data_IF_019491407768
#
_entry.id   IF_019491407768
#
_cell.length_a   1.000
_cell.length_b   1.000
_cell.length_c   1.000
_cell.angle_alpha   90.00
_cell.angle_beta   90.00
_cell.angle_gamma   90.00
#
_symmetry.space_group_name_H-M   'P 1'
#
loop_
_entity.id
_entity.type
_entity.pdbx_description
1 polymer ?
#
# COMPACT_ATOMS: atom_id res chain seq x y z
N UNK A 1 5.16 26.66 -18.69
CA UNK A 1 5.57 24.48 -18.78
C UNK A 1 5.26 23.69 -17.72
N UNK A 2 3.87 22.87 -18.36
CA UNK A 2 3.22 22.07 -16.96
C UNK A 2 4.18 21.25 -16.81
N UNK A 3 3.93 20.57 -15.52
CA UNK A 3 4.75 19.89 -14.59
C UNK A 3 4.25 18.58 -14.19
N UNK A 4 3.78 17.33 -14.99
CA UNK A 4 3.13 16.05 -14.65
C UNK A 4 3.30 15.80 -13.20
N UNK A 5 2.25 15.54 -12.43
CA UNK A 5 2.13 14.94 -11.36
C UNK A 5 3.04 13.75 -11.68
N UNK A 6 4.25 13.48 -10.37
CA UNK A 6 4.75 12.17 -10.75
C UNK A 6 4.64 11.13 -9.35
N UNK A 7 4.52 9.98 -9.55
CA UNK A 7 3.86 8.90 -8.71
C UNK A 7 5.39 8.86 -7.97
N UNK A 8 4.71 8.47 -6.57
CA UNK A 8 5.66 8.08 -5.82
C UNK A 8 5.75 7.01 -5.46
N UNK A 9 6.60 6.01 -6.56
CA UNK A 9 7.28 4.93 -6.65
C UNK A 9 8.72 4.66 -6.97
N UNK A 10 9.14 3.74 -7.04
CA UNK A 10 10.66 3.34 -7.36
C UNK A 10 10.65 3.87 -8.54
N UNK A 11 11.54 4.64 -9.45
CA UNK A 11 11.52 5.01 -10.87
C UNK A 11 12.94 3.62 -11.43
N UNK A 12 12.24 2.92 -12.06
CA UNK A 12 13.17 1.99 -12.86
C UNK A 12 14.65 2.76 -13.21
N UNK A 13 14.41 3.66 -14.38
CA UNK A 13 15.63 4.09 -15.34
C UNK A 13 16.24 4.99 -13.85
N UNK A 14 17.93 4.06 -14.36
CA UNK A 14 18.78 3.98 -13.87
C UNK A 14 19.16 6.16 -13.57
N UNK A 15 19.39 6.52 -14.80
CA UNK A 15 19.83 7.59 -14.70
C UNK A 15 18.86 8.83 -14.42
N UNK A 16 17.60 8.53 -14.59
CA UNK A 16 16.27 9.85 -14.13
C UNK A 16 16.13 9.22 -13.01
N UNK A 17 16.71 8.28 -11.88
CA UNK A 17 16.26 8.14 -10.98
C UNK A 17 17.85 8.42 -10.14
N UNK A 18 19.25 8.49 -10.57
CA UNK A 18 20.12 9.32 -10.38
C UNK A 18 19.85 10.78 -10.58
N UNK A 19 19.74 11.62 -11.66
CA UNK A 19 19.24 12.77 -11.70
C UNK A 19 18.21 13.30 -10.23
N UNK A 20 17.07 12.73 -10.44
CA UNK A 20 15.69 12.88 -9.63
C UNK A 20 16.41 12.85 -8.14
N UNK A 21 17.41 12.05 -7.66
CA UNK A 21 18.22 11.35 -6.05
C UNK A 21 18.63 12.75 -6.26
N UNK A 22 19.74 13.53 -6.94
CA UNK A 22 20.61 14.37 -6.42
C UNK A 22 20.05 16.09 -6.53
N UNK A 23 18.69 16.34 -7.51
CA UNK A 23 18.30 17.30 -7.30
C UNK A 23 17.16 17.39 -5.90
N UNK A 24 16.55 15.92 -5.75
CA UNK A 24 16.26 15.97 -4.74
C UNK A 24 16.63 16.24 -3.24
N UNK A 25 17.93 15.53 -3.11
CA UNK A 25 18.37 15.53 -1.96
C UNK A 25 18.88 17.53 -1.86
N UNK A 26 19.76 17.87 -2.28
CA UNK A 26 20.15 19.11 -2.94
C UNK A 26 18.62 20.05 -2.42
N UNK A 27 17.37 19.71 -2.62
CA UNK A 27 16.16 20.39 -2.19
C UNK A 27 15.70 20.26 -0.99
N UNK A 28 15.80 19.33 -0.59
CA UNK A 28 15.89 18.64 0.96
C UNK A 28 16.70 18.92 2.14
N UNK A 29 18.00 19.07 1.89
CA UNK A 29 19.24 19.65 2.52
C UNK A 29 18.62 21.26 2.68
N UNK A 30 18.28 22.37 1.53
CA UNK A 30 18.07 23.54 1.48
C UNK A 30 16.67 23.65 2.49
N UNK A 31 15.95 22.51 2.50
CA UNK A 31 14.88 22.87 3.00
C UNK A 31 14.83 22.81 4.64
N UNK A 32 15.58 21.72 4.49
CA UNK A 32 16.12 21.50 6.09
C UNK A 32 16.93 22.28 7.11
N UNK A 33 17.67 22.85 5.76
CA UNK A 33 17.98 24.43 6.58
C UNK A 33 17.79 24.98 6.97
N UNK A 34 16.88 25.94 6.19
CA UNK A 34 15.94 26.83 6.03
C UNK A 34 14.76 26.40 7.76
N UNK A 35 14.34 25.20 7.79
CA UNK A 35 13.33 24.64 9.03
C UNK A 35 14.32 25.03 9.99
N UNK A 36 15.88 24.29 10.12
CA UNK A 36 16.41 24.53 11.37
C UNK A 36 16.82 26.02 11.64
N UNK A 37 17.27 26.82 10.70
CA UNK A 37 17.16 28.73 11.02
C UNK A 37 15.80 28.95 11.11
N UNK A 38 14.84 28.79 10.98
CA UNK A 38 13.67 30.00 11.09
C UNK A 38 12.83 29.55 12.34
N UNK A 39 13.34 28.10 12.30
CA UNK A 39 12.32 27.75 14.27
C UNK A 39 13.56 27.58 14.61
N UNK A 40 14.54 27.45 14.79
CA UNK A 40 15.94 27.70 16.02
C UNK A 40 15.43 26.30 16.02
N UNK A 41 15.82 25.34 15.70
CA UNK A 41 15.98 24.02 15.75
C UNK A 41 17.17 23.55 15.56
N UNK A 42 17.42 22.34 16.36
CA UNK A 42 18.94 20.91 15.68
C UNK A 42 17.86 20.42 14.45
N UNK A 43 18.37 20.51 13.86
CA UNK A 43 18.19 19.45 12.59
C UNK A 43 19.60 19.02 11.93
N UNK A 44 19.28 17.54 11.03
CA UNK A 44 20.64 17.27 10.33
C UNK A 44 19.85 16.28 9.14
N UNK A 45 20.64 16.27 7.94
CA UNK A 45 19.97 15.61 6.64
C UNK A 45 20.89 14.44 6.67
N UNK A 46 20.91 13.27 6.17
CA UNK A 46 22.35 12.25 5.07
C UNK A 46 21.48 11.42 4.72
N UNK A 47 22.20 11.46 2.98
CA UNK A 47 21.33 11.37 2.14
C UNK A 47 22.55 10.19 1.18
N UNK A 48 22.09 8.74 1.46
CA UNK A 48 22.84 7.91 0.33
C UNK A 48 22.50 7.91 -1.09
N UNK A 49 23.48 8.36 -1.75
CA UNK A 49 22.97 7.28 -3.18
C UNK A 49 23.15 6.17 -3.58
N UNK A 50 22.71 5.60 -4.43
CA UNK A 50 22.72 4.31 -5.33
C UNK A 50 24.59 3.37 -5.83
N UNK A 51 25.19 4.69 -5.81
CA UNK A 51 26.49 4.46 -6.62
C UNK A 51 27.88 4.00 -5.57
N UNK A 52 27.21 3.87 -4.24
CA UNK A 52 28.54 4.21 -3.36
C UNK A 52 29.23 5.41 -3.55
N UNK A 53 29.08 6.66 -4.09
CA UNK A 53 29.82 7.87 -3.48
C UNK A 53 29.02 8.30 -2.33
N UNK A 54 30.21 9.24 -1.84
CA UNK A 54 29.85 9.84 0.05
C UNK A 54 28.97 10.28 -0.63
N UNK A 55 28.14 10.16 0.82
CA UNK A 55 26.39 10.72 1.13
C UNK A 55 26.98 11.86 1.12
N UNK A 56 25.60 12.71 0.92
CA UNK A 56 25.52 14.58 0.89
C UNK A 56 24.87 14.48 2.19
N UNK A 57 25.68 14.92 3.38
CA UNK A 57 25.62 15.56 4.23
C UNK A 57 25.15 16.67 4.65
N UNK A 58 24.07 17.63 5.62
CA UNK A 58 24.12 18.54 6.43
C UNK A 58 23.64 18.39 7.94
N UNK A 59 24.99 19.59 8.65
CA UNK A 59 25.61 20.07 8.56
C UNK A 59 27.03 19.16 8.10
N UNK A 60 27.69 20.23 7.12
CA UNK A 60 29.11 19.31 6.91
C UNK A 60 29.43 19.18 7.99
N UNK A 61 30.04 19.63 9.25
CA UNK A 61 30.57 19.42 10.33
C UNK A 61 30.34 17.88 11.13
N UNK A 62 31.01 16.68 11.00
CA UNK A 62 31.23 15.40 11.19
C UNK A 62 30.78 16.08 13.16
N UNK A 63 31.08 16.78 13.91
CA UNK A 63 31.45 17.34 15.32
C UNK A 63 29.71 17.59 15.33
N UNK A 64 29.05 18.53 14.65
CA UNK A 64 27.82 18.97 14.26
C UNK A 64 27.11 18.12 14.69
N UNK A 65 26.75 17.31 13.53
CA UNK A 65 25.84 16.23 13.35
C UNK A 65 26.04 15.44 14.37
N UNK A 66 27.56 14.46 14.85
CA UNK A 66 27.47 14.08 15.92
C UNK A 66 26.59 14.46 17.37
N UNK A 67 26.74 16.08 17.57
CA UNK A 67 26.18 16.45 18.78
C UNK A 67 24.57 16.48 18.77
N UNK A 68 24.15 16.86 17.30
CA UNK A 68 22.54 16.51 17.08
C UNK A 68 22.03 15.28 17.17
N UNK A 69 22.92 14.22 16.80
CA UNK A 69 22.06 12.89 17.37
C UNK A 69 22.11 12.46 18.79
N UNK A 70 23.45 13.00 19.21
CA UNK A 70 23.60 12.36 20.82
C UNK A 70 22.36 13.55 21.67
N UNK A 71 22.09 14.73 21.41
CA UNK A 71 20.92 15.48 21.71
C UNK A 71 19.87 14.76 21.81
N UNK A 72 19.89 13.86 20.40
CA UNK A 72 18.08 13.03 20.06
C UNK A 72 18.01 12.10 20.90
N UNK A 73 19.36 11.01 20.73
CA UNK A 73 19.76 10.04 22.24
C UNK A 73 19.24 10.57 23.65
N UNK A 74 19.86 11.47 24.13
CA UNK A 74 19.27 11.79 25.26
C UNK A 74 17.82 12.35 25.50
N UNK A 75 16.76 12.99 24.43
CA UNK A 75 15.41 12.82 24.83
C UNK A 75 14.46 11.99 24.48
N UNK A 76 14.45 11.14 25.73
CA UNK A 76 13.46 10.05 26.02
C UNK A 76 12.58 9.62 24.74
N UNK A 77 12.95 8.12 24.90
CA UNK A 77 12.04 6.89 23.86
C UNK A 77 11.06 7.25 23.84
N UNK A 78 10.20 7.67 24.79
CA UNK A 78 8.65 7.56 24.66
C UNK A 78 8.15 8.39 23.50
N UNK A 79 9.07 9.48 22.84
CA UNK A 79 8.48 10.62 22.25
C UNK A 79 9.27 9.76 20.57
N UNK A 80 10.29 9.48 20.64
CA UNK A 80 10.97 8.52 19.55
C UNK A 80 10.47 7.96 18.52
N UNK A 81 9.41 6.90 19.30
CA UNK A 81 8.86 5.85 18.66
C UNK A 81 7.51 6.18 17.49
N UNK A 82 6.47 7.27 18.14
CA UNK A 82 6.00 7.70 17.91
C UNK A 82 6.22 8.45 16.25
N UNK A 83 6.73 9.37 16.06
CA UNK A 83 7.89 10.35 15.11
C UNK A 83 8.39 10.00 14.01
N UNK A 84 8.71 8.49 14.31
CA UNK A 84 9.79 7.95 13.07
C UNK A 84 9.14 7.00 12.42
N UNK A 85 9.23 7.94 11.37
CA UNK A 85 8.79 7.02 9.74
C UNK A 85 10.00 5.78 9.42
N UNK A 86 9.68 4.79 10.03
CA UNK A 86 10.75 3.38 9.31
C UNK A 86 10.42 3.23 7.75
N UNK A 87 11.37 3.02 7.54
CA UNK A 87 11.29 2.73 5.85
C UNK A 87 10.80 0.82 6.15
N UNK A 88 11.38 0.19 6.96
CA UNK A 88 11.01 -0.93 6.95
C UNK A 88 9.55 -1.00 7.13
N UNK A 89 8.87 -0.12 8.11
CA UNK A 89 7.23 -0.58 8.22
C UNK A 89 6.83 0.05 6.99
N UNK A 90 7.01 1.11 6.52
CA UNK A 90 6.64 1.79 5.49
C UNK A 90 6.57 0.36 4.37
N UNK A 91 7.67 -0.07 3.96
CA UNK A 91 7.80 -1.14 2.90
C UNK A 91 7.09 -2.12 3.22
N UNK A 92 6.64 -3.25 4.52
CA UNK A 92 6.60 -3.83 4.83
C UNK A 92 4.35 -3.37 4.51
N UNK A 93 4.16 -2.53 4.78
CA UNK A 93 2.98 -1.93 4.82
C UNK A 93 2.24 -2.07 2.74
N UNK A 94 3.60 -1.80 2.63
CA UNK A 94 3.13 -1.64 0.80
C UNK A 94 3.35 -2.91 0.32
N UNK A 95 4.03 -3.97 1.02
CA UNK A 95 4.04 -5.65 0.44
C UNK A 95 2.73 -6.02 1.03
N UNK A 96 2.23 -5.74 2.56
CA UNK A 96 0.82 -6.16 2.47
C UNK A 96 -0.44 -5.76 1.67
N UNK A 97 -0.32 -4.23 1.56
CA UNK A 97 -1.20 -4.02 0.72
C UNK A 97 -1.15 -4.21 -1.36
N UNK A 98 0.50 -4.81 -1.78
CA UNK A 98 0.36 -5.66 -2.53
C UNK A 98 -0.67 -6.96 -2.41
N UNK A 99 -0.25 -7.89 -1.39
CA UNK A 99 -0.54 -9.09 -1.23
C UNK A 99 -1.98 -8.89 -1.15
N UNK A 100 -2.68 -8.05 -0.71
CA UNK A 100 -4.45 -7.90 -0.48
C UNK A 100 -4.66 -7.60 -2.17
N UNK A 101 -4.28 -6.77 -2.23
CA UNK A 101 -4.89 -6.22 -4.39
C UNK A 101 -4.39 -7.80 -4.83
N UNK A 102 -3.61 -8.79 -4.47
CA UNK A 102 -3.41 -10.04 -5.18
C UNK A 102 -4.59 -10.98 -5.04
N UNK A 103 -4.59 -10.89 -3.43
CA UNK A 103 -5.87 -11.95 -3.02
C UNK A 103 -7.33 -11.20 -3.92
N UNK A 104 -7.61 -10.29 -3.79
CA UNK A 104 -8.77 -9.39 -4.01
C UNK A 104 -8.69 -10.34 -5.30
N UNK A 105 -7.72 -9.59 -6.70
CA UNK A 105 -7.26 -10.49 -8.08
C UNK A 105 -7.86 -11.98 -8.14
N UNK A 106 -6.82 -12.80 -7.11
CA UNK A 106 -7.10 -14.34 -7.75
C UNK A 106 -8.69 -14.64 -7.08
N UNK A 107 -8.99 -13.73 -5.78
CA UNK A 107 -10.74 -14.46 -5.72
C UNK A 107 -11.88 -14.02 -6.86
N UNK A 108 -11.76 -12.86 -7.66
CA UNK A 108 -12.45 -12.32 -8.37
C UNK A 108 -12.27 -13.09 -10.02
N UNK A 109 -10.83 -13.53 -10.36
CA UNK A 109 -11.08 -15.18 -10.92
C UNK A 109 -11.42 -15.61 -11.00
N UNK A 110 -11.34 -16.65 -9.42
CA UNK A 110 -11.89 -17.74 -9.15
C UNK A 110 -13.38 -17.60 -9.54
N UNK A 111 -14.37 -16.15 -9.01
CA UNK A 111 -15.44 -15.68 -9.20
C UNK A 111 -16.34 -16.19 -10.34
N UNK A 112 -15.50 -15.10 -12.04
CA UNK A 112 -15.61 -15.15 -12.55
C UNK A 112 -15.46 -16.55 -13.75
N UNK A 113 -14.20 -17.03 -13.21
CA UNK A 113 -14.46 -18.73 -13.90
C UNK A 113 -15.05 -19.85 -13.17
N UNK A 114 -15.65 -19.51 -12.10
CA UNK A 114 -17.38 -20.32 -11.55
C UNK A 114 -18.49 -19.87 -12.13
N UNK A 115 -18.51 -18.97 -12.31
CA UNK A 115 -19.47 -18.45 -13.27
C UNK A 115 -19.70 -18.85 -14.72
N UNK A 116 -18.46 -18.87 -15.10
CA UNK A 116 -18.57 -19.08 -16.53
C UNK A 116 -18.88 -20.51 -17.20
N UNK A 117 -18.21 -21.14 -16.21
CA UNK A 117 -18.20 -22.64 -15.51
C UNK A 117 -20.10 -23.67 -15.57
N UNK A 118 -20.55 -22.41 -14.70
CA UNK A 118 -21.74 -22.67 -14.03
C UNK A 118 -22.77 -22.48 -15.03
N UNK A 119 -22.42 -21.10 -16.09
CA UNK A 119 -23.12 -21.18 -17.26
C UNK A 119 -22.97 -22.14 -18.43
N UNK A 120 -21.84 -22.71 -18.89
CA UNK A 120 -21.55 -23.93 -19.65
C UNK A 120 -22.36 -24.89 -18.96
N UNK A 121 -22.38 -25.36 -17.88
CA UNK A 121 -23.38 -26.65 -17.33
C UNK A 121 -24.43 -26.41 -17.37
N UNK A 122 -25.38 -25.52 -17.68
CA UNK A 122 -26.91 -25.26 -17.52
C UNK A 122 -26.92 -24.98 -19.29
N UNK A 123 -25.86 -24.77 -19.60
CA UNK A 123 -25.89 -24.77 -21.41
C UNK A 123 -25.56 -25.70 -21.95
N UNK A 124 -25.32 -27.25 -20.99
CA UNK A 124 -25.25 -28.14 -21.32
C UNK A 124 -23.42 -28.59 -22.12
N UNK A 125 -22.67 -27.81 -22.53
CA UNK A 125 -21.31 -27.35 -23.26
C UNK A 125 -20.35 -28.06 -22.28
N UNK A 126 -21.13 -28.41 -20.62
CA UNK A 126 -19.64 -29.26 -20.15
C UNK A 126 -20.29 -29.83 -18.39
N UNK A 127 -19.98 -31.32 -18.39
CA UNK A 127 -19.77 -32.09 -17.04
C UNK A 127 -19.23 -31.71 -15.86
N UNK A 128 -20.00 -31.89 -15.07
CA UNK A 128 -19.39 -31.77 -13.42
C UNK A 128 -17.99 -32.44 -13.21
N UNK A 129 -17.51 -33.17 -13.60
CA UNK A 129 -16.66 -33.68 -13.24
C UNK A 129 -15.11 -33.10 -13.63
N UNK A 130 -14.65 -31.61 -14.27
CA UNK A 130 -14.31 -30.88 -14.69
C UNK A 130 -14.23 -30.12 -13.09
N UNK A 131 -14.70 -30.20 -11.69
CA UNK A 131 -14.68 -29.30 -10.86
C UNK A 131 -13.75 -29.81 -9.89
N UNK A 132 -13.00 -28.78 -9.58
CA UNK A 132 -11.94 -29.04 -8.34
C UNK A 132 -12.95 -29.58 -7.23
N UNK A 133 -12.88 -30.44 -6.36
CA UNK A 133 -13.40 -30.37 -4.94
C UNK A 133 -13.34 -29.33 -3.96
N UNK A 134 -12.45 -28.76 -3.90
CA UNK A 134 -12.14 -27.02 -3.18
C UNK A 134 -13.37 -26.13 -3.43
N UNK A 135 -14.00 -26.17 -4.70
CA UNK A 135 -14.69 -25.42 -5.92
C UNK A 135 -15.61 -25.64 -5.78
N UNK A 136 -16.49 -26.73 -5.39
CA UNK A 136 -17.74 -27.60 -5.19
C UNK A 136 -18.62 -26.96 -4.30
N UNK A 137 -17.84 -26.03 -3.50
CA UNK A 137 -18.98 -25.68 -2.13
C UNK A 137 -19.33 -23.62 -2.99
N UNK A 138 -18.12 -23.17 -3.70
CA UNK A 138 -18.89 -21.85 -4.60
C UNK A 138 -19.53 -22.66 -5.37
N UNK A 139 -19.53 -23.57 -6.27
CA UNK A 139 -20.65 -23.78 -7.56
C UNK A 139 -22.01 -24.04 -7.06
N UNK A 140 -21.98 -24.61 -5.69
CA UNK A 140 -23.24 -24.68 -5.33
C UNK A 140 -23.68 -23.51 -4.89
N UNK A 141 -22.95 -22.88 -4.09
CA UNK A 141 -23.64 -21.44 -3.99
C UNK A 141 -24.58 -20.51 -4.65
N UNK A 142 -23.30 -20.63 -6.16
CA UNK A 142 -24.29 -20.34 -8.06
C UNK A 142 -25.13 -20.96 -8.03
N UNK A 143 -25.61 -22.05 -7.65
CA UNK A 143 -26.40 -22.81 -8.23
C UNK A 143 -27.56 -22.43 -7.25
N UNK A 144 -27.61 -22.23 -5.76
CA UNK A 144 -28.79 -22.17 -4.95
C UNK A 144 -28.87 -20.55 -5.30
N UNK A 145 -28.17 -19.29 -5.71
CA UNK A 145 -28.24 -18.18 -5.60
C UNK A 145 -29.45 -18.17 -7.16
N UNK A 146 -28.96 -18.80 -8.31
CA UNK A 146 -29.75 -18.71 -9.48
C UNK A 146 -31.06 -19.08 -8.99
N UNK A 147 -31.06 -20.75 -8.27
CA UNK A 147 -32.57 -21.25 -8.22
C UNK A 147 -33.19 -20.53 -7.39
N UNK A 148 -33.11 -19.24 -6.24
CA UNK A 148 -33.87 -18.42 -5.91
C UNK A 148 -34.13 -17.61 -7.23
N UNK A 149 -33.26 -16.90 -7.78
CA UNK A 149 -33.91 -16.23 -9.09
C UNK A 149 -34.93 -16.73 -9.62
N UNK A 150 -34.69 -18.38 -10.04
CA UNK A 150 -35.76 -18.73 -11.18
C UNK A 150 -37.18 -18.58 -10.01
N UNK A 151 -36.96 -19.27 -8.63
CA UNK A 151 -38.13 -19.36 -8.15
C UNK A 151 -38.86 -17.96 -7.74
N UNK A 152 -38.11 -16.99 -7.98
CA UNK A 152 -38.42 -16.03 -7.19
C UNK A 152 -39.26 -14.93 -8.66
N UNK A 153 -38.65 -15.81 -10.15
CA UNK A 153 -38.99 -15.36 -11.36
C UNK A 153 -41.01 -16.00 -11.23
N UNK A 154 -40.82 -17.40 -10.74
CA UNK A 154 -41.72 -17.81 -11.17
C UNK A 154 -43.12 -17.26 -10.52
N UNK A 155 -42.67 -16.61 -8.81
CA UNK A 155 -43.65 -16.36 -7.93
C UNK A 155 -43.99 -15.09 -8.63
N UNK A 156 -42.88 -14.09 -9.27
CA UNK A 156 -43.57 -12.66 -10.13
C UNK A 156 -44.60 -13.46 -11.10
N UNK A 157 -44.18 -14.04 -11.94
CA UNK A 157 -44.72 -14.42 -13.02
C UNK A 157 -45.92 -15.30 -12.83
N UNK A 158 -46.12 -15.78 -11.77
CA UNK A 158 -47.48 -16.75 -11.17
C UNK A 158 -48.26 -15.11 -10.62
N UNK A 159 -47.97 -14.19 -9.94
CA UNK A 159 -48.64 -13.08 -9.27
C UNK A 159 -48.85 -11.85 -10.89
N UNK A 160 -48.19 -12.12 -11.55
CA UNK A 160 -48.16 -11.09 -12.92
C UNK A 160 -49.43 -11.25 -13.76
N UNK A 161 -50.66 -12.10 -13.47
CA UNK A 161 -51.96 -12.21 -13.84
C UNK A 161 -52.57 -10.77 -13.73
N UNK A 162 -52.03 -9.97 -12.37
CA UNK A 162 -52.46 -9.05 -11.86
C UNK A 162 -51.90 -8.28 -11.74
N UNK A 163 -51.92 -6.46 -12.15
CA UNK A 163 -50.92 -5.71 -12.32
C UNK A 163 -49.73 -5.14 -12.50
N UNK A 164 -48.92 -4.23 -13.07
CA UNK A 164 -48.11 -3.82 -14.15
C UNK A 164 -47.26 -3.36 -12.65
N UNK A 165 -45.86 -3.27 -12.74
CA UNK A 165 -44.55 -2.80 -12.37
C UNK A 165 -43.88 -2.88 -11.03
N UNK A 166 -43.00 -4.30 -11.37
CA UNK A 166 -41.86 -4.31 -10.64
C UNK A 166 -40.24 -4.55 -11.49
N UNK A 167 -39.21 -3.98 -11.00
CA UNK A 167 -38.37 -3.76 -11.84
C UNK A 167 -37.65 -4.77 -11.40
N UNK A 168 -36.62 -5.46 -12.48
CA UNK A 168 -35.50 -6.31 -12.49
C UNK A 168 -34.16 -5.84 -11.38
N UNK A 169 -34.18 -6.87 -10.44
CA UNK A 169 -32.99 -6.63 -10.17
C UNK A 169 -31.78 -6.92 -10.92
N UNK A 170 -31.12 -5.43 -11.19
CA UNK A 170 -30.14 -5.91 -12.03
C UNK A 170 -28.74 -6.08 -10.99
N UNK A 171 -27.85 -6.86 -11.13
CA UNK A 171 -26.50 -6.90 -10.65
C UNK A 171 -25.44 -6.08 -11.50
N UNK A 172 -26.23 -4.99 -11.20
CA UNK A 172 -24.33 -4.10 -11.47
C UNK A 172 -23.57 -4.29 -10.03
N UNK A 173 -23.02 -5.57 -9.81
CA UNK A 173 -21.46 -4.73 -9.16
C UNK A 173 -20.37 -4.58 -9.99
N UNK A 174 -20.87 -3.42 -10.68
CA UNK A 174 -19.61 -2.71 -11.11
C UNK A 174 -19.75 -0.90 -11.18
N UNK A 175 -18.90 -0.40 -10.31
CA UNK A 175 -19.10 0.60 -9.30
C UNK A 175 -19.27 0.29 -8.12
N UNK A 176 -17.91 0.43 -6.89
CA UNK A 176 -17.80 1.32 -6.55
C UNK A 176 -16.31 1.13 -5.39
N UNK A 177 -15.40 1.35 -6.58
CA UNK A 177 -13.78 1.54 -5.74
C UNK A 177 -14.27 3.13 -5.81
N UNK A 178 -14.33 3.60 -4.34
CA UNK A 178 -14.36 4.77 -3.95
C UNK A 178 -12.74 4.86 -3.83
N UNK A 179 -11.98 6.09 -4.15
CA UNK A 179 -10.53 5.64 -3.48
C UNK A 179 -10.91 7.31 -2.26
N UNK A 180 -11.47 6.96 -1.39
CA UNK A 180 -11.05 7.83 -0.27
C UNK A 180 -9.79 7.73 0.83
N UNK A 181 -8.65 8.26 0.95
CA UNK A 181 -7.70 8.35 2.02
C UNK A 181 -8.24 8.28 3.46
N UNK A 182 -7.45 7.36 3.70
CA UNK A 182 -7.77 7.17 5.32
C UNK A 182 -6.10 7.11 5.61
N UNK A 183 -5.98 7.98 6.63
CA UNK A 183 -4.63 8.33 7.70
C UNK A 183 -3.72 7.08 7.68
N UNK A 184 -2.24 7.18 7.24
CA UNK A 184 -1.42 6.12 7.76
C UNK A 184 -1.06 5.66 9.38
N UNK A 185 -1.91 6.87 10.05
CA UNK A 185 -1.22 6.89 11.65
C UNK A 185 -2.06 6.27 12.23
N UNK A 186 -2.79 5.21 12.23
CA UNK A 186 -3.38 4.38 13.30
C UNK A 186 -3.36 2.98 14.05
N UNK A 187 -1.72 2.81 13.83
CA UNK A 187 -1.06 1.27 14.46
C UNK A 187 0.31 1.25 14.46
N UNK A 188 0.43 2.36 15.87
CA UNK A 188 2.24 1.81 16.36
C UNK A 188 1.23 1.26 17.84
N UNK A 189 1.66 -0.15 17.63
CA UNK A 189 1.68 -0.64 18.75
C UNK A 189 3.23 -1.58 19.02
N UNK A 190 3.74 -0.97 19.96
CA UNK A 190 4.29 -2.72 20.60
C UNK A 190 5.71 -3.21 20.19
N UNK A 191 5.94 -2.46 18.68
CA UNK A 191 7.32 -3.38 18.17
C UNK A 191 8.56 -2.19 18.30
N UNK A 192 8.01 -1.29 18.87
CA UNK A 192 9.40 0.38 18.69
C UNK A 192 10.44 0.90 19.47
N UNK A 193 10.50 -0.54 20.52
CA UNK A 193 11.63 -0.80 21.16
C UNK A 193 13.30 -1.37 20.77
N UNK A 194 12.69 -2.49 19.57
CA UNK A 194 13.68 -3.17 19.24
C UNK A 194 14.48 -2.31 18.08
N UNK A 195 13.65 -1.39 17.29
CA UNK A 195 13.51 -0.93 16.42
C UNK A 195 14.45 0.51 16.46
N UNK A 196 14.72 0.99 17.83
CA UNK A 196 15.26 1.92 18.08
C UNK A 196 16.53 2.03 17.80
N UNK A 197 17.37 0.75 18.75
CA UNK A 197 18.64 0.29 19.07
C UNK A 197 19.60 -0.05 17.58
N UNK A 198 18.64 -0.82 17.08
CA UNK A 198 18.90 -1.32 15.17
C UNK A 198 19.13 -0.03 14.53
N UNK A 199 18.66 0.67 14.84
CA UNK A 199 18.32 2.40 14.08
C UNK A 199 19.70 2.88 14.61
N UNK A 200 19.91 2.85 15.72
CA UNK A 200 21.27 3.73 16.11
C UNK A 200 22.46 3.35 15.71
N UNK A 201 22.76 1.84 15.99
CA UNK A 201 23.36 0.93 15.37
C UNK A 201 23.85 1.33 13.74
N UNK A 202 22.53 1.03 13.18
CA UNK A 202 22.68 1.63 11.51
C UNK A 202 22.68 3.05 11.20
N UNK A 203 22.77 3.97 12.32
CA UNK A 203 23.16 5.44 12.13
C UNK A 203 24.69 5.59 12.54
N UNK A 204 25.06 5.06 13.48
CA UNK A 204 26.62 4.96 13.76
C UNK A 204 27.77 4.43 12.44
N UNK A 205 26.80 3.46 11.93
CA UNK A 205 27.58 2.78 10.89
C UNK A 205 27.58 3.68 9.45
N UNK A 206 26.48 4.82 9.39
CA UNK A 206 25.98 5.51 8.22
C UNK A 206 27.20 6.69 8.42
N UNK A 207 27.37 7.40 10.07
CA UNK A 207 28.03 8.34 10.47
C UNK A 207 29.57 8.10 10.31
N UNK A 208 30.23 6.63 10.26
CA UNK A 208 31.62 6.50 9.80
C UNK A 208 31.57 6.18 8.30
N UNK A 209 30.51 5.71 7.77
CA UNK A 209 30.55 5.79 6.40
C UNK A 209 30.48 6.90 5.87
N UNK A 210 30.02 8.31 6.13
CA UNK A 210 29.77 9.50 5.71
C UNK A 210 30.89 10.42 5.71
N UNK A 211 31.97 10.33 6.67
CA UNK A 211 32.81 11.24 7.36
C UNK A 211 34.32 10.61 7.15
#
# INVERSE_FOLDING_TARGET
MDRKKVNITYIENYFDRRATCARRAQGLIKKTREISVLCGIDACAIVYGQDGKKPIVWPSSKAEVTRIFSNYERKSQVNQSERFLNQKTFLDQSVKKAEEKLKKIQKSKREIKMENLATDIMNCRSTLEQVPPNDLKYLILVIENRLRCIEHRIRVMERGNNNNNISLPTNSIAKDVDTSILNPNQFLGNEAMTGIDDFMSQVDSYMESAF
#
